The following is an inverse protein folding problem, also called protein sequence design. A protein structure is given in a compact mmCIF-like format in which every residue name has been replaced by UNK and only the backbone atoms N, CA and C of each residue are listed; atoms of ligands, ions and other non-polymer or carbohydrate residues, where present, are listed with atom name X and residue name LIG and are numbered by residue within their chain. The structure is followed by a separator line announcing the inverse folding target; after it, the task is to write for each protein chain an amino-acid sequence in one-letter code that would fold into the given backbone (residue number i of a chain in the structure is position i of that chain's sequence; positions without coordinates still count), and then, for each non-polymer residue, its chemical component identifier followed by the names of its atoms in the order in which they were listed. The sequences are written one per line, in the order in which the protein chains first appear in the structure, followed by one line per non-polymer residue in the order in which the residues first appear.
data_IF_905191609402
#
_entry.id   IF_905191609402
#
_cell.length_a   1.000
_cell.length_b   1.000
_cell.length_c   1.000
_cell.angle_alpha   90.00
_cell.angle_beta   90.00
_cell.angle_gamma   90.00
#
_symmetry.space_group_name_H-M   'P 1'
#
loop_
_entity.id
_entity.type
_entity.pdbx_description
1 polymer ?
#
# COMPACT_ATOMS: atom_id res chain seq x y z
N UNK A 1 11.47 -17.85 -20.79
CA UNK A 1 10.20 -17.23 -21.33
C UNK A 1 10.40 -16.44 -22.47
N UNK A 2 9.36 -16.62 -23.33
CA UNK A 2 9.47 -16.01 -24.82
C UNK A 2 9.43 -14.66 -24.57
N UNK A 3 10.39 -13.91 -24.71
CA UNK A 3 10.03 -12.20 -24.98
C UNK A 3 8.82 -11.27 -24.92
N UNK A 4 8.15 -12.47 -25.61
CA UNK A 4 6.70 -11.42 -26.02
C UNK A 4 5.73 -11.87 -24.66
N UNK A 5 6.01 -12.93 -23.65
CA UNK A 5 5.06 -13.15 -22.49
C UNK A 5 5.88 -13.00 -21.28
N UNK A 6 6.93 -11.79 -21.21
CA UNK A 6 7.54 -11.60 -19.86
C UNK A 6 6.42 -10.29 -19.76
N UNK A 7 6.52 -9.90 -18.23
CA UNK A 7 5.88 -9.19 -17.61
C UNK A 7 6.96 -7.90 -17.97
N UNK A 8 6.73 -6.93 -18.70
CA UNK A 8 7.10 -5.63 -19.63
C UNK A 8 6.56 -4.62 -18.92
N UNK A 9 5.53 -4.73 -18.00
CA UNK A 9 4.59 -3.29 -17.86
C UNK A 9 4.83 -3.15 -15.61
N UNK A 10 5.78 -4.20 -15.61
CA UNK A 10 5.79 -3.34 -14.24
C UNK A 10 4.77 -4.15 -13.25
N UNK A 11 4.78 -3.74 -11.65
CA UNK A 11 3.45 -4.02 -11.10
C UNK A 11 2.44 -3.48 -11.28
N UNK A 12 1.23 -4.53 -11.59
CA UNK A 12 -0.10 -3.72 -11.66
C UNK A 12 -0.40 -3.12 -10.06
N UNK A 13 -2.04 -2.83 -9.90
CA UNK A 13 -2.70 -2.13 -9.14
C UNK A 13 -2.01 -3.06 -7.42
N UNK A 14 -1.42 -2.70 -6.24
CA UNK A 14 -1.32 -3.30 -5.69
C UNK A 14 -2.97 -3.95 -4.49
N UNK A 15 -3.11 -4.87 -4.03
CA UNK A 15 -4.84 -4.73 -2.76
C UNK A 15 -3.98 -4.84 -2.04
N UNK A 16 -5.24 -4.56 -0.69
CA UNK A 16 -5.04 -4.36 0.76
C UNK A 16 -6.45 -4.61 1.13
N UNK A 17 -6.33 -5.47 1.94
CA UNK A 17 -7.92 -4.96 2.80
C UNK A 17 -7.28 -4.97 4.05
N UNK A 18 -8.81 -3.50 4.32
CA UNK A 18 -8.34 -2.90 5.90
C UNK A 18 -9.56 -2.50 6.58
N UNK A 19 -9.27 -2.17 7.88
CA UNK A 19 -10.36 -1.68 8.70
C UNK A 19 -11.07 -0.33 9.02
N UNK A 20 -10.03 0.51 8.74
CA UNK A 20 -9.89 1.97 8.98
C UNK A 20 -9.39 2.51 7.78
N UNK A 21 -10.27 2.63 6.53
CA UNK A 21 -11.01 2.64 5.51
C UNK A 21 -10.08 4.70 5.90
N UNK A 22 -10.38 5.34 6.62
CA UNK A 22 -10.67 6.88 6.95
C UNK A 22 -9.09 7.34 7.16
N UNK A 23 -8.39 6.63 8.12
CA UNK A 23 -6.97 7.12 8.43
C UNK A 23 -5.84 6.77 7.45
N UNK A 24 -6.46 5.30 6.54
CA UNK A 24 -4.72 5.26 5.72
C UNK A 24 -5.27 6.62 4.53
N UNK A 25 -6.46 6.69 4.44
CA UNK A 25 -7.11 7.93 3.32
C UNK A 25 -6.77 9.32 3.62
N UNK A 26 -6.63 9.75 4.68
CA UNK A 26 -5.37 10.57 5.39
C UNK A 26 -4.21 10.32 4.88
N UNK A 27 -3.21 9.73 5.52
CA UNK A 27 -2.05 9.06 5.36
C UNK A 27 -1.59 9.15 3.58
N UNK A 28 -2.71 8.43 3.12
CA UNK A 28 -2.42 8.23 1.49
C UNK A 28 -2.39 10.02 0.62
N UNK A 29 -3.18 10.72 1.23
CA UNK A 29 -3.60 11.55 0.64
C UNK A 29 -2.82 12.98 0.96
N UNK A 30 -2.95 13.20 2.77
CA UNK A 30 -2.59 14.03 2.45
C UNK A 30 -0.80 14.00 2.97
N UNK A 31 -0.28 12.92 3.06
CA UNK A 31 0.86 12.42 3.40
C UNK A 31 1.96 12.04 2.12
N UNK A 32 1.36 11.19 1.83
CA UNK A 32 1.93 10.79 0.20
C UNK A 32 1.57 10.88 -0.54
N UNK A 33 0.53 12.39 -0.83
CA UNK A 33 -0.07 12.79 -2.07
C UNK A 33 -0.60 11.99 -3.19
N UNK A 34 -1.24 10.62 -2.53
CA UNK A 34 -2.16 10.00 -3.51
C UNK A 34 -3.36 11.10 -4.14
N UNK A 35 -4.12 10.55 -5.33
CA UNK A 35 -5.17 11.05 -5.38
C UNK A 35 -5.84 9.84 -5.62
N UNK A 36 -7.77 10.24 -5.24
CA UNK A 36 -8.07 9.19 -5.33
C UNK A 36 -9.16 9.02 -6.28
N UNK A 37 -9.25 7.99 -6.94
CA UNK A 37 -9.41 8.44 -8.76
C UNK A 37 -10.77 7.60 -8.51
N UNK A 38 -11.15 6.30 -8.00
CA UNK A 38 -12.37 5.91 -8.41
C UNK A 38 -12.56 5.01 -6.59
N UNK A 39 -14.30 4.93 -6.79
CA UNK A 39 -14.80 4.72 -5.54
C UNK A 39 -15.90 4.00 -5.57
N UNK A 40 -16.07 2.69 -5.29
CA UNK A 40 -17.08 1.76 -5.54
C UNK A 40 -17.19 1.22 -3.78
N UNK A 41 -18.40 0.50 -3.35
CA UNK A 41 -19.33 -0.15 -2.53
C UNK A 41 -17.82 -0.46 -1.54
N UNK A 42 -17.89 0.00 -0.63
CA UNK A 42 -16.03 -0.93 -0.21
C UNK A 42 -14.93 -0.91 -0.53
N UNK A 43 -14.95 -0.37 -1.91
CA UNK A 43 -13.59 -0.14 -2.31
C UNK A 43 -13.33 0.96 -2.83
N UNK A 44 -11.69 1.71 -2.76
CA UNK A 44 -11.34 2.65 -3.02
C UNK A 44 -10.15 2.10 -4.21
N UNK A 45 -10.10 3.24 -4.85
CA UNK A 45 -8.74 3.38 -5.88
C UNK A 45 -8.00 5.08 -5.41
N UNK A 46 -6.67 4.36 -4.98
CA UNK A 46 -5.91 5.78 -5.23
C UNK A 46 -4.41 5.32 -6.11
N UNK A 47 -4.37 6.99 -6.56
CA UNK A 47 -2.97 6.57 -7.92
C UNK A 47 -2.50 7.80 -7.73
N UNK A 48 -1.08 7.64 -7.38
CA UNK A 48 0.32 8.34 -7.61
C UNK A 48 1.07 8.82 -8.55
N UNK A 49 0.74 9.83 -9.25
CA UNK A 49 1.07 10.79 -10.01
C UNK A 49 0.11 10.03 -11.30
N UNK A 50 0.88 9.91 -12.56
CA UNK A 50 -0.04 10.31 -14.12
C UNK A 50 -0.17 8.48 -14.28
N UNK A 51 -0.41 7.72 -13.04
CA UNK A 51 -0.53 6.19 -13.68
C UNK A 51 0.67 5.24 -14.00
N UNK A 52 1.70 5.55 -13.17
CA UNK A 52 3.03 4.94 -13.28
C UNK A 52 2.86 3.65 -13.02
N UNK A 53 4.22 2.45 -12.93
CA UNK A 53 4.28 1.01 -12.81
C UNK A 53 4.18 1.09 -11.44
N UNK A 54 3.18 0.34 -10.44
CA UNK A 54 3.01 0.28 -8.81
C UNK A 54 2.35 1.30 -8.41
N UNK A 55 2.24 2.60 -9.00
CA UNK A 55 1.99 3.59 -8.60
C UNK A 55 0.30 4.00 -7.84
N UNK A 56 -0.77 2.76 -8.44
CA UNK A 56 -1.98 2.08 -8.23
C UNK A 56 -2.08 1.60 -6.45
N UNK A 57 -2.95 2.08 -5.28
CA UNK A 57 -3.31 0.73 -4.67
C UNK A 57 -4.82 0.68 -4.43
N UNK A 58 -5.21 -0.43 -4.20
CA UNK A 58 -6.67 -0.42 -4.13
C UNK A 58 -7.40 -1.02 -2.99
N UNK A 59 -7.79 -0.68 -2.57
CA UNK A 59 -8.33 -1.09 -0.86
C UNK A 59 -9.39 -1.34 -0.82
N UNK A 60 -9.88 -2.74 -0.34
CA UNK A 60 -11.19 -2.92 0.23
C UNK A 60 -11.28 -3.02 1.80
N UNK A 61 -12.58 -2.01 2.18
CA UNK A 61 -13.09 -2.22 3.51
C UNK A 61 -13.41 -3.13 4.53
N UNK A 62 -13.27 -4.05 5.02
CA UNK A 62 -13.90 -4.82 5.38
C UNK A 62 -13.37 -4.92 7.77
N UNK A 63 -14.71 -5.01 8.49
CA UNK A 63 -14.51 -4.84 9.81
C UNK A 63 -14.77 -6.29 10.20
N UNK A 64 -15.39 -7.38 9.50
CA UNK A 64 -15.19 -8.59 9.95
C UNK A 64 -14.15 -9.54 10.02
N UNK A 65 -13.50 -9.35 8.93
CA UNK A 65 -12.26 -10.43 8.75
C UNK A 65 -11.02 -10.03 10.09
N UNK A 66 -10.79 -10.75 10.77
CA UNK A 66 -9.51 -10.58 11.88
C UNK A 66 -8.65 -10.03 11.08
N UNK A 67 -7.58 -9.28 12.23
CA UNK A 67 -6.45 -8.91 12.22
C UNK A 67 -5.42 -9.70 11.45
N UNK A 68 -4.30 -9.45 10.73
CA UNK A 68 -3.31 -10.06 9.71
C UNK A 68 -2.26 -10.44 10.89
N UNK A 69 -1.91 -11.54 11.03
CA UNK A 69 -0.73 -11.82 11.68
C UNK A 69 0.67 -12.21 10.49
N UNK A 70 1.64 -11.91 11.07
CA UNK A 70 2.90 -12.08 9.96
C UNK A 70 3.63 -13.75 10.35
N UNK A 71 3.39 -14.14 8.89
CA UNK A 71 3.68 -15.73 8.33
C UNK A 71 3.87 -15.93 7.82
N UNK A 72 4.59 -16.69 6.87
CA UNK A 72 4.78 -17.38 5.84
C UNK A 72 3.60 -17.40 4.82
N UNK A 73 3.99 -17.14 3.55
CA UNK A 73 2.72 -16.49 2.64
C UNK A 73 2.34 -15.75 2.35
N UNK A 74 2.71 -14.46 3.46
CA UNK A 74 1.72 -12.98 3.53
C UNK A 74 2.63 -12.35 3.12
N UNK A 75 2.44 -11.11 2.90
CA UNK A 75 2.92 -9.75 2.53
C UNK A 75 2.95 -9.24 3.32
N UNK A 76 4.02 -8.73 3.83
CA UNK A 76 4.30 -7.86 5.22
C UNK A 76 4.59 -6.14 5.36
N UNK A 77 5.04 -5.57 4.07
CA UNK A 77 4.89 -4.33 3.90
C UNK A 77 5.12 -4.30 2.09
N UNK A 78 4.63 -3.35 1.61
CA UNK A 78 4.83 -2.78 0.40
C UNK A 78 5.22 -1.33 0.51
N UNK A 79 6.53 -1.74 -0.59
CA UNK A 79 6.77 -0.48 -0.59
C UNK A 79 6.87 0.41 -1.80
N UNK A 80 6.85 2.22 -1.90
CA UNK A 80 6.20 2.91 -2.99
C UNK A 80 7.20 3.74 -3.03
N UNK A 81 7.49 3.64 -4.33
CA UNK A 81 8.42 5.33 -4.59
C UNK A 81 7.52 6.26 -4.84
N UNK A 82 8.47 7.52 -4.12
CA UNK A 82 7.73 8.56 -3.83
C UNK A 82 8.77 9.22 -4.60
N UNK A 83 8.14 10.27 -5.70
CA UNK A 83 8.73 11.35 -6.18
C UNK A 83 8.69 12.68 -4.74
N UNK A 84 10.06 12.68 -4.63
CA UNK A 84 9.68 14.32 -3.31
C UNK A 84 10.63 15.19 -4.10
N UNK A 85 10.25 16.18 -3.77
CA UNK A 85 10.69 17.36 -4.48
C UNK A 85 10.70 18.65 -3.03
N UNK A 86 12.02 17.93 -2.51
CA UNK A 86 12.96 18.49 -0.96
C UNK A 86 11.56 18.62 0.01
N UNK A 87 11.93 17.88 0.98
CA UNK A 87 11.89 18.26 2.56
C UNK A 87 10.63 17.53 3.27
N UNK A 88 10.66 16.46 3.11
CA UNK A 88 9.80 15.65 4.36
C UNK A 88 10.94 13.94 4.42
N UNK A 89 11.22 13.96 5.51
CA UNK A 89 11.95 12.44 5.75
C UNK A 89 10.62 11.81 6.29
N UNK A 90 9.90 11.03 5.19
CA UNK A 90 8.69 10.42 5.73
C UNK A 90 9.55 9.05 5.20
N UNK A 91 10.12 8.57 6.42
CA UNK A 91 10.83 6.65 6.53
C UNK A 91 9.78 6.07 7.10
N UNK A 92 8.32 5.93 6.19
CA UNK A 92 7.81 4.67 6.62
C UNK A 92 7.96 3.23 6.42
N UNK A 93 9.17 2.91 7.51
CA UNK A 93 8.66 1.88 8.32
C UNK A 93 7.91 1.60 9.18
N UNK A 94 6.79 1.22 8.83
CA UNK A 94 5.54 0.16 9.14
C UNK A 94 6.39 -0.57 10.46
N UNK A 95 7.16 0.48 11.59
CA UNK A 95 7.15 -0.84 12.72
C UNK A 95 6.43 -1.02 13.62
N UNK A 96 5.81 -2.02 12.95
CA UNK A 96 5.12 -3.21 13.85
C UNK A 96 6.44 -3.89 14.58
N UNK A 97 6.35 -3.60 15.83
CA UNK A 97 6.56 -4.69 16.86
C UNK A 97 7.83 -3.34 17.47
N UNK A 98 7.48 -2.59 18.45
CA UNK A 98 8.12 -1.57 19.42
C UNK A 98 8.03 -3.00 20.64
N UNK A 99 8.01 -4.42 20.70
CA UNK A 99 8.50 -5.27 21.26
C UNK A 99 9.22 -6.72 21.24
N UNK A 100 10.35 -6.48 20.75
CA UNK A 100 11.46 -7.34 20.49
C UNK A 100 11.65 -7.29 22.39
N UNK A 101 11.53 -7.58 23.32
CA UNK A 101 11.74 -7.70 24.29
C UNK A 101 11.69 -9.25 24.41
N UNK A 102 12.91 -10.29 24.76
CA UNK A 102 12.85 -11.53 25.03
C UNK A 102 12.61 -12.38 23.65
N UNK A 103 13.85 -12.80 23.12
CA UNK A 103 14.02 -13.79 22.68
C UNK A 103 14.21 -14.78 24.01
N UNK A 104 13.38 -16.23 23.36
CA UNK A 104 13.80 -17.34 23.87
C UNK A 104 13.09 -17.50 22.80
#
# INVERSE_FOLDING_TARGET
MPGEYAIRGGLGPSFGTIDYPEKLNQVLTEVMSFTKIAEEIGKTLYELHDGGHGSQIITETSVVLPDQFQGFGTVHHLDLLIAFTLNQNIFVLAEASLLERSCV
#
